data_IF_886889149766
#
_entry.id   IF_886889149766
#
_cell.length_a   1.000
_cell.length_b   1.000
_cell.length_c   1.000
_cell.angle_alpha   90.00
_cell.angle_beta   90.00
_cell.angle_gamma   90.00
#
_symmetry.space_group_name_H-M   'P 1'
#
loop_
_entity.id
_entity.type
_entity.pdbx_description
1 polymer ?
#
# COMPACT_ATOMS: atom_id res chain seq x y z
N UNK A 1 -27.39 1.55 -1.83
CA UNK A 1 -27.05 0.05 -2.49
C UNK A 1 -25.76 0.05 -2.35
N UNK A 2 -25.15 -1.42 -2.55
CA UNK A 2 -23.94 -1.60 -2.71
C UNK A 2 -23.03 -1.21 -3.87
N UNK A 3 -21.80 -0.39 -3.72
CA UNK A 3 -20.92 -0.53 -5.27
C UNK A 3 -21.77 -1.23 -6.37
N UNK A 4 -21.63 -1.14 -7.45
CA UNK A 4 -21.39 -2.15 -8.24
C UNK A 4 -20.24 -1.61 -9.29
N UNK A 5 -20.18 -2.99 -10.46
CA UNK A 5 -19.58 -2.15 -11.66
C UNK A 5 -20.41 -1.72 -12.63
N UNK A 6 -19.40 -1.28 -13.24
CA UNK A 6 -19.99 -0.46 -14.28
C UNK A 6 -21.21 -1.16 -15.51
N UNK A 7 -21.12 -2.66 -15.05
CA UNK A 7 -22.74 -3.31 -15.79
C UNK A 7 -23.54 -3.60 -14.62
N UNK A 8 -23.28 -2.85 -13.55
CA UNK A 8 -24.52 -3.20 -12.21
C UNK A 8 -23.99 -4.48 -11.70
N UNK A 9 -22.89 -5.34 -11.81
CA UNK A 9 -22.60 -6.40 -11.14
C UNK A 9 -22.20 -6.43 -9.94
N UNK A 10 -22.66 -7.04 -8.66
CA UNK A 10 -21.92 -6.83 -7.29
C UNK A 10 -20.43 -8.12 -7.67
N UNK A 11 -19.81 -7.38 -6.64
CA UNK A 11 -18.45 -7.97 -6.49
C UNK A 11 -18.43 -9.65 -7.20
N UNK A 12 -19.07 -10.43 -6.32
CA UNK A 12 -19.18 -11.84 -6.75
C UNK A 12 -19.38 -12.13 -8.42
N UNK A 13 -20.45 -11.46 -8.63
CA UNK A 13 -21.17 -11.63 -9.94
C UNK A 13 -19.97 -11.02 -10.98
N UNK A 14 -19.16 -10.15 -10.74
CA UNK A 14 -18.04 -9.66 -11.79
C UNK A 14 -16.58 -11.07 -11.22
N UNK A 15 -16.35 -11.42 -9.70
CA UNK A 15 -15.59 -12.36 -10.05
C UNK A 15 -15.97 -13.66 -10.67
N UNK A 16 -16.74 -14.21 -10.23
CA UNK A 16 -17.48 -14.89 -11.72
C UNK A 16 -17.35 -15.08 -13.09
N UNK A 17 -17.60 -13.72 -13.13
CA UNK A 17 -17.58 -13.49 -14.60
C UNK A 17 -15.51 -13.39 -15.11
N UNK A 18 -14.82 -13.00 -14.58
CA UNK A 18 -13.95 -12.93 -14.35
C UNK A 18 -12.58 -13.87 -14.72
N UNK A 19 -13.34 -15.05 -13.95
CA UNK A 19 -12.84 -16.40 -13.44
C UNK A 19 -13.37 -17.57 -14.14
N UNK A 20 -13.97 -17.57 -15.33
CA UNK A 20 -14.81 -18.01 -16.15
C UNK A 20 -15.82 -19.14 -15.05
N UNK A 21 -16.43 -18.79 -14.34
CA UNK A 21 -17.59 -19.23 -13.28
C UNK A 21 -16.73 -20.37 -12.06
N UNK A 22 -17.82 -20.10 -11.24
CA UNK A 22 -17.91 -20.71 -9.96
C UNK A 22 -16.88 -20.68 -8.44
N UNK A 23 -16.90 -18.84 -8.32
CA UNK A 23 -16.22 -18.02 -7.40
C UNK A 23 -17.17 -18.74 -6.00
N UNK A 24 -17.34 -19.51 -4.95
CA UNK A 24 -17.44 -19.66 -4.28
C UNK A 24 -17.13 -18.41 -2.94
N UNK A 25 -18.48 -18.08 -2.62
CA UNK A 25 -18.38 -16.94 -1.41
C UNK A 25 -17.79 -17.32 -0.26
N UNK A 26 -17.56 -18.66 0.31
CA UNK A 26 -16.16 -18.74 1.08
C UNK A 26 -15.00 -18.34 0.36
N UNK A 27 -14.22 -18.54 -0.48
CA UNK A 27 -13.44 -17.89 -1.44
C UNK A 27 -13.26 -16.16 -0.92
N UNK A 28 -14.23 -15.87 -1.09
CA UNK A 28 -14.55 -14.26 -0.86
C UNK A 28 -14.17 -14.12 0.93
N UNK A 29 -15.07 -14.70 1.33
CA UNK A 29 -15.09 -14.01 2.75
C UNK A 29 -13.83 -14.68 2.95
N UNK A 30 -12.96 -15.58 3.16
CA UNK A 30 -11.97 -15.86 3.58
C UNK A 30 -10.87 -15.05 2.94
N UNK A 31 -10.71 -14.50 1.41
CA UNK A 31 -10.00 -13.27 1.34
C UNK A 31 -9.98 -11.84 2.17
N UNK A 32 -10.82 -12.09 2.60
CA UNK A 32 -11.48 -10.57 3.22
C UNK A 32 -11.10 -10.99 4.55
N UNK A 33 -10.93 -12.28 5.24
CA UNK A 33 -10.82 -12.30 6.64
C UNK A 33 -11.89 -12.14 7.17
N UNK A 34 -12.81 -12.45 6.79
CA UNK A 34 -14.22 -12.24 7.97
C UNK A 34 -14.77 -13.42 8.08
N UNK A 35 -15.86 -13.44 9.05
CA UNK A 35 -16.82 -14.67 9.04
C UNK A 35 -17.80 -14.29 7.92
N UNK A 36 -18.39 -15.70 7.90
CA UNK A 36 -19.73 -15.99 6.57
C UNK A 36 -20.50 -14.96 7.43
N UNK A 37 -20.84 -14.79 8.66
CA UNK A 37 -21.87 -13.87 8.94
C UNK A 37 -21.99 -12.42 8.75
N UNK A 38 -20.57 -12.15 8.77
CA UNK A 38 -19.95 -10.66 8.36
C UNK A 38 -20.33 -10.18 7.09
N UNK A 39 -19.80 -11.22 6.31
CA UNK A 39 -19.57 -11.41 4.96
C UNK A 39 -21.17 -10.89 4.44
N UNK A 40 -22.18 -11.70 5.20
CA UNK A 40 -23.70 -11.53 4.33
C UNK A 40 -24.13 -10.36 4.99
N UNK A 41 -23.66 -9.74 6.09
CA UNK A 41 -24.15 -8.39 6.54
C UNK A 41 -23.42 -7.19 5.75
N UNK A 42 -22.16 -7.33 5.18
CA UNK A 42 -21.16 -6.11 4.57
C UNK A 42 -21.87 -6.41 3.27
N UNK A 43 -21.90 -7.29 2.59
CA UNK A 43 -22.11 -7.39 1.36
C UNK A 43 -23.50 -6.34 1.28
N UNK A 44 -24.56 -6.02 2.17
CA UNK A 44 -25.84 -4.89 1.98
C UNK A 44 -25.86 -4.08 2.37
N UNK A 45 -24.37 -3.39 2.37
CA UNK A 45 -23.62 -2.11 3.15
C UNK A 45 -23.17 -1.27 1.65
N UNK A 46 -23.76 -0.17 1.69
CA UNK A 46 -23.72 0.98 0.51
C UNK A 46 -22.47 0.93 0.20
N UNK A 47 -21.33 1.16 1.19
CA UNK A 47 -20.00 0.90 1.10
C UNK A 47 -19.02 0.02 0.61
N UNK A 48 -20.05 -1.25 0.41
CA UNK A 48 -19.05 -2.24 -0.06
C UNK A 48 -19.04 -2.48 -1.70
N UNK A 49 -18.44 -3.08 -2.14
CA UNK A 49 -17.02 -3.12 -1.80
C UNK A 49 -16.13 -1.66 -1.54
N UNK A 50 -15.70 -1.58 -0.77
CA UNK A 50 -13.89 -0.49 -0.53
C UNK A 50 -12.48 -1.20 -0.92
N UNK A 51 -12.10 0.27 -0.95
CA UNK A 51 -10.86 0.00 -1.63
C UNK A 51 -10.22 -1.02 -0.45
N UNK A 52 -9.60 -1.40 1.16
CA UNK A 52 -8.93 -2.60 1.29
C UNK A 52 -9.53 -3.76 0.65
N UNK A 53 -11.01 -4.07 0.96
CA UNK A 53 -11.89 -5.22 0.14
C UNK A 53 -11.41 -5.92 -0.89
N UNK A 54 -11.52 -4.67 -1.72
CA UNK A 54 -11.07 -4.83 -3.67
C UNK A 54 -9.38 -5.46 -3.52
N UNK A 55 -8.62 -4.89 -2.14
CA UNK A 55 -7.38 -5.08 -2.53
C UNK A 55 -6.92 -6.70 -1.81
N UNK A 56 -7.53 -6.95 -0.65
CA UNK A 56 -7.58 -8.48 -0.28
C UNK A 56 -8.35 -9.60 -1.01
N UNK A 57 -9.15 -8.85 -1.92
CA UNK A 57 -10.04 -10.06 -3.42
C UNK A 57 -8.51 -9.79 -4.49
N UNK A 58 -8.10 -8.94 -5.13
CA UNK A 58 -7.35 -8.54 -6.19
C UNK A 58 -6.03 -9.51 -5.66
N UNK A 59 -5.58 -9.53 -4.14
CA UNK A 59 -3.95 -10.33 -3.86
C UNK A 59 -4.65 -12.02 -3.93
N UNK A 60 -5.87 -12.20 -3.28
CA UNK A 60 -6.33 -13.79 -3.24
C UNK A 60 -6.19 -14.63 -4.43
N UNK A 61 -6.93 -13.88 -5.74
CA UNK A 61 -7.43 -14.15 -7.18
C UNK A 61 -6.41 -13.74 -7.73
N UNK A 62 -5.30 -13.24 -7.78
CA UNK A 62 -4.26 -12.91 -8.63
C UNK A 62 -4.77 -11.55 -9.88
N UNK A 63 -5.55 -10.72 -9.40
CA UNK A 63 -6.13 -9.96 -10.35
C UNK A 63 -5.58 -8.67 -9.98
N UNK A 64 -5.69 -7.87 -10.81
CA UNK A 64 -5.39 -6.48 -11.15
C UNK A 64 -6.26 -5.89 -10.17
N UNK A 65 -5.75 -5.05 -9.17
CA UNK A 65 -6.25 -4.56 -7.70
C UNK A 65 -6.55 -2.99 -8.63
N UNK A 66 -5.63 -2.13 -9.33
CA UNK A 66 -6.26 -0.76 -10.22
C UNK A 66 -7.22 -0.94 -10.83
N UNK A 67 -7.33 -2.32 -11.62
CA UNK A 67 -8.33 -2.58 -12.49
C UNK A 67 -9.81 -2.92 -11.85
N UNK A 68 -10.02 -3.60 -10.59
CA UNK A 68 -11.29 -3.29 -9.98
C UNK A 68 -11.66 -2.04 -9.06
N UNK A 69 -10.48 -1.82 -8.54
CA UNK A 69 -10.83 0.12 -8.38
C UNK A 69 -11.46 0.38 -9.58
N UNK A 70 -11.17 0.79 -10.83
CA UNK A 70 -11.84 1.21 -11.74
C UNK A 70 -12.84 0.82 -12.37
N UNK A 71 -13.30 -0.16 -12.23
CA UNK A 71 -15.10 -1.02 -12.04
C UNK A 71 -15.52 -0.84 -11.29
N UNK A 72 -15.18 -0.55 -9.71
CA UNK A 72 -16.35 -0.27 -8.67
C UNK A 72 -16.17 1.33 -8.38
N UNK A 73 -15.19 2.18 -9.57
CA UNK A 73 -15.81 3.65 -9.52
C UNK A 73 -15.15 4.10 -8.12
N UNK A 74 -13.60 3.50 -7.72
CA UNK A 74 -13.24 3.93 -6.51
C UNK A 74 -11.31 4.76 -7.18
N UNK A 75 -11.70 4.68 -8.47
CA UNK A 75 -10.52 5.00 -9.27
C UNK A 75 -10.62 5.19 -10.68
N UNK A 76 -10.53 6.50 -11.33
CA UNK A 76 -9.95 6.58 -12.72
C UNK A 76 -8.99 6.06 -13.58
N UNK A 77 -9.13 5.78 -14.60
CA UNK A 77 -8.61 5.28 -15.70
C UNK A 77 -7.40 6.54 -15.93
N UNK A 78 -8.42 7.89 -15.99
CA UNK A 78 -7.04 9.30 -15.98
C UNK A 78 -6.21 8.97 -14.62
N UNK A 79 -6.82 8.93 -13.34
CA UNK A 79 -5.88 8.87 -12.49
C UNK A 79 -4.97 8.24 -12.03
N UNK A 80 -5.09 7.09 -12.94
CA UNK A 80 -4.21 6.12 -12.26
C UNK A 80 -3.28 6.42 -13.79
N UNK A 81 -3.63 6.80 -15.29
CA UNK A 81 -2.55 7.65 -16.14
C UNK A 81 -1.58 8.57 -15.50
N UNK A 82 -2.46 9.26 -15.09
CA UNK A 82 -2.02 10.81 -14.03
C UNK A 82 -0.74 10.42 -13.12
N UNK A 83 -0.77 9.00 -12.61
CA UNK A 83 -0.16 8.96 -11.65
C UNK A 83 1.14 8.55 -12.26
N UNK A 84 1.01 7.01 -12.91
CA UNK A 84 2.46 6.54 -14.02
C UNK A 84 3.07 7.83 -14.43
N UNK A 85 2.76 8.84 -15.10
CA UNK A 85 3.20 10.46 -15.91
C UNK A 85 3.51 10.77 -14.57
N UNK A 86 2.83 11.18 -13.60
CA UNK A 86 3.37 11.75 -12.46
C UNK A 86 4.92 11.48 -11.97
N UNK A 87 6.31 10.88 -12.41
CA UNK A 87 7.13 10.15 -11.94
C UNK A 87 7.14 11.06 -10.72
N UNK A 88 7.65 9.91 -9.85
CA UNK A 88 7.72 9.82 -8.04
C UNK A 88 7.79 11.08 -7.43
N UNK A 89 6.93 11.45 -6.54
CA UNK A 89 7.39 12.52 -5.30
C UNK A 89 8.80 12.13 -5.11
N UNK A 90 9.89 12.57 -5.59
CA UNK A 90 11.16 12.59 -4.64
C UNK A 90 11.20 12.93 -3.21
N UNK A 91 11.07 11.85 -2.45
CA UNK A 91 11.12 12.20 -1.08
C UNK A 91 12.70 12.58 -0.96
N UNK A 92 12.89 13.59 -1.05
CA UNK A 92 13.59 14.61 -0.24
C UNK A 92 14.41 14.25 1.09
N UNK A 93 15.71 13.28 0.86
CA UNK A 93 15.88 12.75 1.92
C UNK A 93 16.58 14.12 2.93
N UNK A 94 15.90 14.16 3.86
CA UNK A 94 16.36 15.11 4.41
C UNK A 94 18.23 15.03 4.64
N UNK A 95 18.66 15.86 3.94
CA UNK A 95 20.18 15.47 3.86
C UNK A 95 20.38 15.80 5.60
N UNK A 96 20.72 14.40 5.49
CA UNK A 96 21.46 14.25 7.38
C UNK A 96 22.76 15.11 7.14
N UNK A 97 22.55 16.18 8.60
CA UNK A 97 22.88 17.01 8.37
C UNK A 97 24.46 16.58 8.78
N UNK A 98 25.51 17.39 7.86
CA UNK A 98 26.98 16.45 7.66
C UNK A 98 27.28 16.79 9.04
N UNK A 99 27.61 14.98 9.81
CA UNK A 99 28.15 15.09 11.05
C UNK A 99 29.80 16.12 10.91
N UNK A 100 30.47 17.36 11.56
CA UNK A 100 31.05 18.12 11.41
C UNK A 100 32.18 17.36 12.56
N UNK A 101 32.61 16.54 11.79
CA UNK A 101 34.16 16.02 11.57
C UNK A 101 34.93 16.81 12.33
N UNK A 102 35.02 17.53 13.84
CA UNK A 102 35.93 18.29 14.98
C UNK A 102 37.03 16.68 14.31
N UNK A 103 37.93 17.00 13.37
CA UNK A 103 38.95 16.42 13.44
C UNK A 103 39.83 16.11 14.53
N UNK A 104 40.19 14.94 15.41
CA UNK A 104 40.95 14.75 16.62
C UNK A 104 42.19 14.85 16.44
N UNK A 105 43.02 16.10 16.92
CA UNK A 105 44.62 15.65 16.49
C UNK A 105 45.40 14.48 16.74
N UNK A 106 46.21 13.85 15.68
CA UNK A 106 46.46 12.89 15.94
C UNK A 106 47.63 12.70 16.83
N UNK A 107 48.07 11.84 17.62
CA UNK A 107 48.70 11.78 19.03
C UNK A 107 50.19 11.81 18.78
N UNK A 108 50.45 11.82 17.46
CA UNK A 108 51.86 12.42 17.16
C UNK A 108 52.03 14.39 17.08
N UNK A 109 50.77 14.77 17.17
CA UNK A 109 51.15 16.07 16.97
C UNK A 109 50.91 16.66 18.80
N UNK A 110 50.54 15.75 19.66
CA UNK A 110 51.00 16.03 20.79
C UNK A 110 52.12 16.27 21.43
N UNK A 111 52.67 17.25 21.81
CA UNK A 111 53.76 17.66 22.50
C UNK A 111 53.54 17.43 24.05
N UNK A 112 54.43 16.74 24.85
CA UNK A 112 54.50 17.03 26.70
C UNK A 112 54.61 18.54 26.92
N UNK A 113 53.96 18.59 28.21
CA UNK A 113 53.87 20.00 28.58
C UNK A 113 55.14 20.40 28.92
N UNK A 114 55.63 21.58 29.23
CA UNK A 114 57.12 21.77 29.47
C UNK A 114 57.45 21.82 30.77
N UNK A 115 56.08 22.47 31.31
CA UNK A 115 55.57 22.61 33.21
C UNK A 115 55.80 21.53 33.77
N UNK A 116 55.93 20.48 33.43
CA UNK A 116 55.77 19.20 34.05
C UNK A 116 57.37 19.18 34.92
N UNK A 117 56.93 19.03 36.68
CA UNK A 117 57.97 18.83 37.54
C UNK A 117 58.86 17.56 37.16
N UNK A 118 60.02 17.79 37.49
CA UNK A 118 60.65 16.12 37.91
C UNK A 118 60.28 16.04 38.71
N UNK A 119 60.32 14.19 39.23
CA UNK A 119 60.31 13.58 40.20
C UNK A 119 61.54 13.36 40.92
#
# INVERSE_FOLDING_TARGET
MPRTDENGRQLKALLDYLLDGDVEAKAIYDALGISSSTYYRRIKEQDYPDAEELRRVADRFALSYPDLQIRFGLMSRQEVWHYVESAPFTVATVADAAPTTRRRPKLSELAPRPDAPPL
#
